data_IF_009862569631
#
_entry.id   IF_009862569631
#
_cell.length_a   1.000
_cell.length_b   1.000
_cell.length_c   1.000
_cell.angle_alpha   90.00
_cell.angle_beta   90.00
_cell.angle_gamma   90.00
#
_symmetry.space_group_name_H-M   'P 1'
#
loop_
_entity.id
_entity.type
_entity.pdbx_description
1 polymer ?
#
# COMPACT_ATOMS: atom_id res chain seq x y z
N UNK A 1 9.55 18.05 12.94
CA UNK A 1 9.44 17.34 12.06
C UNK A 1 8.25 15.90 12.12
N UNK A 2 7.48 15.80 11.17
CA UNK A 2 6.01 15.19 11.65
C UNK A 2 6.90 13.37 10.96
N UNK A 3 6.85 12.79 12.02
CA UNK A 3 7.17 10.99 12.18
C UNK A 3 5.85 10.51 10.76
N UNK A 4 6.20 9.43 10.25
CA UNK A 4 5.29 8.90 9.58
C UNK A 4 4.27 8.03 10.38
N UNK A 5 3.36 8.83 10.58
CA UNK A 5 2.37 8.06 11.43
C UNK A 5 2.27 6.63 11.07
N UNK A 6 1.55 6.32 9.87
CA UNK A 6 1.27 4.39 9.68
C UNK A 6 2.63 4.16 9.82
N UNK A 7 3.38 4.25 9.28
CA UNK A 7 4.62 3.57 10.01
C UNK A 7 5.13 3.44 11.36
N UNK A 8 4.58 4.00 12.05
CA UNK A 8 4.88 4.15 13.49
C UNK A 8 3.46 3.13 14.13
N UNK A 9 2.26 2.80 13.22
CA UNK A 9 1.34 1.85 13.76
C UNK A 9 1.72 0.77 13.08
N UNK A 10 1.78 0.56 11.94
CA UNK A 10 2.51 -0.82 11.07
C UNK A 10 3.54 -0.64 10.19
N UNK A 11 5.09 -0.63 10.80
CA UNK A 11 6.07 -0.45 10.10
C UNK A 11 6.21 -0.82 9.36
N UNK A 12 7.05 -0.49 8.05
CA UNK A 12 7.15 -1.12 6.92
C UNK A 12 8.64 -1.94 7.07
N UNK A 13 8.66 -2.77 6.52
CA UNK A 13 10.04 -3.04 6.11
C UNK A 13 11.10 -2.70 5.57
N UNK A 14 12.29 -2.59 5.84
CA UNK A 14 13.24 -1.72 5.08
C UNK A 14 13.39 -2.65 3.59
N UNK A 15 13.87 -3.68 3.92
CA UNK A 15 13.74 -4.53 2.86
C UNK A 15 13.01 -3.76 1.52
N UNK A 16 11.58 -3.71 1.51
CA UNK A 16 10.22 -3.19 0.30
C UNK A 16 10.70 -1.96 0.13
N UNK A 17 11.73 -1.17 0.67
CA UNK A 17 11.80 0.86 0.40
C UNK A 17 12.58 0.51 -1.14
N UNK A 18 12.36 -0.17 -2.23
CA UNK A 18 12.94 0.04 -3.29
C UNK A 18 12.04 0.58 -4.51
N UNK A 19 12.58 0.50 -5.59
CA UNK A 19 11.69 0.71 -6.69
C UNK A 19 10.88 0.06 -6.83
N UNK A 20 9.66 0.69 -7.07
CA UNK A 20 8.21 -0.40 -7.75
C UNK A 20 8.17 0.04 -8.89
N UNK A 21 8.50 -1.10 -9.94
CA UNK A 21 8.67 -0.59 -11.58
C UNK A 21 8.24 -1.70 -12.53
N UNK A 22 7.97 -1.40 -13.84
CA UNK A 22 7.54 -2.82 -14.36
C UNK A 22 8.66 -3.45 -14.86
N UNK A 23 10.07 -2.80 -15.17
CA UNK A 23 10.79 -3.56 -15.44
C UNK A 23 11.37 -4.40 -14.16
N UNK A 24 11.46 -4.34 -12.94
CA UNK A 24 11.82 -4.90 -12.45
C UNK A 24 10.32 -5.88 -11.74
N UNK A 25 9.23 -5.64 -12.50
CA UNK A 25 8.11 -6.82 -12.88
C UNK A 25 8.39 -7.51 -13.18
N UNK A 26 9.16 -7.02 -15.09
CA UNK A 26 8.86 -7.88 -16.01
C UNK A 26 10.28 -9.21 -15.70
N UNK A 27 11.37 -8.58 -14.83
CA UNK A 27 12.64 -9.08 -14.64
C UNK A 27 12.48 -10.44 -13.80
N UNK A 28 10.92 -9.93 -12.66
CA UNK A 28 10.70 -10.85 -11.60
C UNK A 28 10.16 -12.44 -12.98
N UNK A 29 9.12 -11.60 -13.54
CA UNK A 29 7.85 -12.90 -14.09
C UNK A 29 8.87 -13.41 -15.30
N UNK A 30 10.04 -12.84 -15.39
CA UNK A 30 10.98 -13.71 -16.79
C UNK A 30 12.25 -14.80 -15.96
N UNK A 31 12.41 -14.65 -14.68
CA UNK A 31 12.69 -15.29 -13.66
C UNK A 31 12.01 -16.71 -13.44
N UNK A 32 10.61 -16.66 -13.57
CA UNK A 32 9.49 -17.44 -12.86
C UNK A 32 9.34 -18.20 -13.91
N UNK A 33 9.21 -17.33 -15.28
CA UNK A 33 8.81 -18.39 -16.42
C UNK A 33 9.93 -19.21 -17.16
N UNK A 34 11.25 -18.75 -16.96
CA UNK A 34 12.20 -19.60 -17.00
C UNK A 34 12.42 -20.72 -16.32
N UNK A 35 11.98 -20.96 -15.38
CA UNK A 35 11.86 -21.85 -14.72
C UNK A 35 10.60 -23.09 -14.47
N UNK A 36 9.56 -22.51 -15.69
CA UNK A 36 8.17 -23.28 -16.03
C UNK A 36 8.27 -23.36 -17.12
N UNK A 37 9.79 -23.66 -17.87
CA UNK A 37 9.40 -24.43 -19.35
C UNK A 37 8.87 -25.64 -19.44
N UNK A 38 8.31 -25.74 -20.98
CA UNK A 38 7.88 -24.75 -21.82
C UNK A 38 7.05 -23.46 -21.47
N UNK A 39 7.24 -22.53 -21.91
CA UNK A 39 5.92 -21.36 -21.58
C UNK A 39 4.59 -21.55 -22.18
N UNK A 40 3.71 -21.14 -20.99
CA UNK A 40 2.63 -21.62 -21.17
C UNK A 40 1.32 -20.42 -21.32
N UNK A 41 1.87 -19.31 -21.31
CA UNK A 41 1.10 -18.24 -21.11
C UNK A 41 1.11 -17.04 -21.98
N UNK A 42 0.56 -16.72 -22.47
CA UNK A 42 0.58 -15.02 -23.08
C UNK A 42 1.59 -13.95 -22.67
N UNK A 43 1.23 -14.11 -21.34
CA UNK A 43 2.00 -13.21 -20.46
C UNK A 43 3.18 -13.73 -20.35
N UNK A 44 4.00 -15.17 -20.25
CA UNK A 44 5.38 -15.27 -20.32
C UNK A 44 5.77 -15.04 -21.65
N UNK A 45 5.46 -15.00 -22.93
CA UNK A 45 5.40 -14.64 -23.83
C UNK A 45 6.46 -13.26 -24.13
N UNK A 46 4.63 -12.10 -23.40
CA UNK A 46 5.33 -10.44 -23.23
C UNK A 46 6.25 -10.17 -22.67
N UNK A 47 6.74 -11.07 -21.49
CA UNK A 47 7.77 -10.55 -20.95
C UNK A 47 9.12 -11.11 -21.38
N UNK A 48 9.24 -12.07 -22.23
CA UNK A 48 10.17 -12.38 -22.94
C UNK A 48 10.77 -11.78 -24.24
N UNK A 49 9.53 -11.36 -24.57
CA UNK A 49 9.91 -10.19 -25.85
C UNK A 49 10.25 -9.22 -25.26
N UNK A 50 9.47 -8.55 -24.16
CA UNK A 50 10.00 -7.85 -23.56
C UNK A 50 11.75 -7.42 -23.47
N UNK A 51 12.00 -8.56 -22.69
CA UNK A 51 13.39 -8.80 -22.46
C UNK A 51 14.66 -8.83 -23.57
N UNK A 52 14.10 -9.71 -24.70
CA UNK A 52 14.92 -9.74 -25.45
C UNK A 52 14.96 -8.62 -26.11
N UNK A 53 14.44 -7.63 -26.77
CA UNK A 53 14.05 -5.75 -27.33
C UNK A 53 15.18 -5.35 -26.38
N UNK A 54 15.30 -5.35 -25.29
CA UNK A 54 16.30 -4.40 -24.57
C UNK A 54 17.44 -4.49 -24.53
N UNK A 55 18.11 -3.73 -24.42
CA UNK A 55 19.66 -3.54 -24.48
C UNK A 55 20.57 -4.26 -23.09
N UNK A 56 21.60 -4.62 -23.08
CA UNK A 56 22.20 -5.69 -21.97
C UNK A 56 22.08 -5.06 -20.92
N UNK A 57 22.45 -4.01 -20.44
CA UNK A 57 22.76 -2.93 -19.26
C UNK A 57 20.78 -3.25 -18.92
N UNK A 58 19.90 -3.01 -19.70
CA UNK A 58 18.56 -2.56 -18.99
C UNK A 58 18.10 -4.44 -18.35
N UNK A 59 18.71 -5.38 -19.40
CA UNK A 59 17.89 -6.39 -19.26
C UNK A 59 18.59 -6.55 -17.58
N UNK A 60 20.01 -6.24 -17.65
CA UNK A 60 20.40 -7.05 -16.31
C UNK A 60 19.80 -6.34 -15.00
N UNK A 61 19.41 -5.23 -15.41
CA UNK A 61 19.28 -4.23 -14.12
C UNK A 61 17.85 -4.65 -13.51
N UNK A 62 16.95 -5.24 -14.73
CA UNK A 62 15.80 -5.84 -14.57
C UNK A 62 16.01 -6.66 -14.09
N UNK A 63 16.32 -7.82 -14.39
CA UNK A 63 17.14 -9.24 -13.36
C UNK A 63 16.74 -8.96 -12.14
N UNK A 64 18.41 -8.39 -11.95
CA UNK A 64 18.39 -7.70 -10.40
C UNK A 64 17.72 -7.22 -9.91
N UNK A 65 16.22 -6.21 -10.19
CA UNK A 65 15.61 -6.05 -9.24
C UNK A 65 14.66 -7.41 -9.26
N UNK A 66 14.48 -8.16 -10.43
CA UNK A 66 13.42 -9.09 -10.27
C UNK A 66 13.60 -9.93 -9.23
N UNK A 67 14.60 -10.17 -8.86
CA UNK A 67 15.52 -11.11 -8.13
C UNK A 67 15.25 -10.49 -6.51
N UNK A 68 15.87 -9.33 -6.28
CA UNK A 68 15.43 -8.50 -5.43
C UNK A 68 14.19 -8.99 -4.92
N UNK A 69 12.58 -8.49 -5.77
CA UNK A 69 11.64 -8.72 -5.81
C UNK A 69 10.80 -10.02 -5.44
N UNK A 70 11.55 -11.15 -5.89
CA UNK A 70 11.54 -12.63 -5.48
C UNK A 70 11.91 -13.03 -4.11
N UNK A 71 13.08 -12.10 -3.79
CA UNK A 71 13.49 -12.68 -2.28
C UNK A 71 12.40 -11.53 -1.55
N UNK A 72 12.33 -10.52 -1.59
CA UNK A 72 10.89 -9.84 -0.91
C UNK A 72 9.99 -10.96 -0.46
N UNK A 73 9.25 -11.11 -1.77
CA UNK A 73 8.06 -11.75 -1.71
C UNK A 73 8.16 -12.99 -0.79
N UNK A 74 8.99 -13.49 -1.18
CA UNK A 74 9.50 -14.96 -0.50
C UNK A 74 9.49 -14.94 1.10
N UNK A 75 10.16 -13.45 1.71
CA UNK A 75 10.07 -12.93 3.42
C UNK A 75 9.24 -12.50 3.65
N UNK A 76 8.41 -11.40 2.60
CA UNK A 76 7.67 -10.69 3.20
C UNK A 76 5.90 -10.87 2.74
N UNK A 77 5.57 -11.70 1.79
CA UNK A 77 4.45 -12.08 1.01
C UNK A 77 4.62 -10.69 -0.08
N UNK A 78 5.42 -9.12 -0.50
CA UNK A 78 5.26 -8.60 -1.24
C UNK A 78 6.64 -8.24 -1.77
N UNK A 79 6.74 -8.00 -2.80
CA UNK A 79 7.64 -7.70 -4.10
C UNK A 79 7.99 -6.41 -3.20
N UNK A 80 7.28 -5.45 -3.35
CA UNK A 80 7.81 -3.76 -2.86
C UNK A 80 6.93 -3.11 -1.46
N UNK A 81 7.35 -1.97 -1.67
CA UNK A 81 6.50 -0.67 -0.63
C UNK A 81 5.10 -0.65 -1.28
N UNK A 82 4.80 -0.81 -2.76
CA UNK A 82 3.63 -0.46 -3.54
C UNK A 82 2.53 -1.19 -2.59
N UNK A 83 2.88 -2.85 -3.72
CA UNK A 83 1.53 -3.92 -2.60
C UNK A 83 1.52 -3.90 -1.00
N UNK A 84 2.63 -4.05 0.01
CA UNK A 84 2.53 -4.04 0.95
C UNK A 84 1.99 -3.03 1.73
N UNK A 85 1.85 -1.23 1.16
CA UNK A 85 1.30 -0.42 1.96
C UNK A 85 -0.26 -0.36 2.04
N UNK A 86 -0.66 -0.97 0.18
CA UNK A 86 -1.68 -0.98 -0.01
C UNK A 86 -2.48 -2.18 1.22
N UNK A 87 -1.80 -3.02 1.12
CA UNK A 87 -1.83 -4.41 1.66
C UNK A 87 -2.46 -4.38 3.32
N UNK A 88 -1.27 -3.25 3.90
CA UNK A 88 -0.81 -3.25 5.09
C UNK A 88 -1.66 -1.55 6.06
N UNK A 89 -1.76 -0.97 5.22
CA UNK A 89 -2.17 0.64 5.32
C UNK A 89 -3.53 1.07 4.98
N UNK A 90 -4.32 0.38 3.76
CA UNK A 90 -5.33 0.59 2.90
C UNK A 90 -4.75 2.03 2.14
N UNK A 91 -3.54 2.36 1.94
CA UNK A 91 -3.76 3.83 0.98
C UNK A 91 -2.14 3.11 0.28
N UNK A 92 -2.10 3.75 -0.60
CA UNK A 92 -0.67 3.98 -1.31
C UNK A 92 0.90 4.47 -0.97
N UNK A 93 0.74 5.24 -0.05
CA UNK A 93 1.80 5.92 0.70
C UNK A 93 1.26 6.01 2.41
N UNK A 94 2.48 6.64 3.06
CA UNK A 94 2.23 7.43 4.14
C UNK A 94 1.41 8.19 4.13
N UNK A 95 0.74 8.93 5.53
CA UNK A 95 -0.05 10.32 5.63
C UNK A 95 0.76 11.39 5.58
N UNK A 96 0.40 12.26 4.70
CA UNK A 96 1.03 13.57 4.35
C UNK A 96 -0.09 14.92 5.25
N UNK A 97 0.48 16.24 4.40
CA UNK A 97 -0.16 17.29 5.27
C UNK A 97 -0.64 17.07 6.13
N UNK A 98 0.14 16.55 7.13
CA UNK A 98 -0.41 16.14 9.13
C UNK A 98 -0.54 17.73 9.84
N UNK A 99 -1.48 17.64 10.49
CA UNK A 99 -2.08 18.83 11.40
C UNK A 99 -2.57 18.55 12.34
N UNK A 100 -1.79 19.05 13.99
CA UNK A 100 -2.36 18.64 15.46
C UNK A 100 -2.72 19.93 15.71
N UNK A 101 -4.23 20.06 16.31
CA UNK A 101 -4.66 20.56 17.11
C UNK A 101 -4.94 20.45 18.42
N UNK A 102 -4.61 21.34 18.94
CA UNK A 102 -5.12 20.69 20.70
C UNK A 102 -6.20 20.69 21.68
N UNK A 103 -6.58 19.67 21.69
CA UNK A 103 -5.54 18.88 22.93
C UNK A 103 -5.20 17.39 22.39
N UNK A 104 -6.39 16.87 20.91
CA UNK A 104 -6.06 15.89 20.93
C UNK A 104 -6.60 14.94 19.25
N UNK A 105 -6.85 16.27 18.44
CA UNK A 105 -7.19 16.29 16.95
C UNK A 105 -6.72 16.22 15.95
N UNK A 106 -5.90 15.12 15.10
CA UNK A 106 -5.19 14.73 14.40
C UNK A 106 -5.75 14.99 12.51
N UNK A 107 -5.64 15.57 12.12
CA UNK A 107 -5.62 15.86 10.30
C UNK A 107 -4.73 15.10 10.00
N UNK A 108 -4.61 14.61 8.73
CA UNK A 108 -4.15 14.15 7.66
C UNK A 108 -4.88 13.63 6.46
N UNK A 109 -3.95 14.01 5.70
CA UNK A 109 -4.06 13.47 4.02
C UNK A 109 -3.77 11.91 3.74
N UNK A 110 -4.54 11.39 2.83
CA UNK A 110 -3.97 9.97 2.42
C UNK A 110 -4.25 9.82 0.85
N UNK A 111 -3.83 8.85 0.67
CA UNK A 111 -4.14 8.49 -1.17
C UNK A 111 -4.86 7.81 -1.06
N UNK A 112 -5.81 8.14 -1.82
CA UNK A 112 -7.16 7.76 -2.62
C UNK A 112 -8.17 7.16 -1.32
N UNK A 113 -8.09 6.57 -0.94
CA UNK A 113 -9.07 6.12 0.52
C UNK A 113 -8.80 6.76 2.34
N UNK A 114 -9.91 6.61 2.81
CA UNK A 114 -9.07 6.74 4.57
C UNK A 114 -9.11 5.36 5.27
N UNK A 115 -8.33 4.92 6.25
CA UNK A 115 -7.36 4.05 6.34
C UNK A 115 -7.90 3.50 7.55
N UNK A 116 -9.71 2.80 7.53
CA UNK A 116 -10.36 2.58 8.93
C UNK A 116 -9.71 1.31 9.69
N UNK A 117 -8.97 0.68 8.60
CA UNK A 117 -8.32 -0.55 9.35
C UNK A 117 -6.65 -0.32 10.20
N UNK A 118 -6.11 0.80 9.66
CA UNK A 118 -5.07 1.01 10.51
C UNK A 118 -5.49 1.98 11.82
N UNK A 119 -6.40 2.59 11.79
CA UNK A 119 -7.01 3.25 13.19
C UNK A 119 -7.18 2.11 14.22
N UNK A 120 -8.29 1.01 13.58
CA UNK A 120 -8.19 0.55 14.16
C UNK A 120 -7.23 -1.02 15.03
N UNK A 121 -6.03 -0.78 13.83
CA UNK A 121 -5.00 -1.25 14.96
C UNK A 121 -4.38 -0.50 15.55
N UNK A 122 -4.50 0.82 15.16
CA UNK A 122 -3.56 1.82 16.00
C UNK A 122 -4.61 1.77 18.01
N UNK A 123 -6.08 1.48 18.09
CA UNK A 123 -7.14 1.08 18.92
C UNK A 123 -6.42 0.12 19.66
N UNK A 124 -6.45 -1.08 18.92
CA UNK A 124 -5.83 -2.30 20.01
C UNK A 124 -4.58 -1.57 20.12
N UNK A 125 -3.40 -0.88 20.19
CA UNK A 125 -2.40 -0.45 20.83
C UNK A 125 -2.96 0.25 22.35
N UNK A 126 -3.86 1.07 22.00
CA UNK A 126 -4.37 1.56 22.87
C UNK A 126 -6.09 1.76 23.56
N UNK A 127 -6.07 0.33 23.71
CA UNK A 127 -7.95 -0.20 23.92
C UNK A 127 -8.32 0.85 24.97
N UNK A 128 -8.43 1.25 25.58
CA UNK A 128 -8.45 2.16 26.90
C UNK A 128 -9.11 3.52 25.98
N UNK A 129 -8.34 3.75 24.84
CA UNK A 129 -8.71 5.10 23.58
C UNK A 129 -9.80 4.92 22.73
N UNK A 130 -11.18 5.52 23.13
CA UNK A 130 -12.15 5.51 22.02
C UNK A 130 -11.63 6.94 20.79
N UNK A 131 -11.32 6.40 19.38
CA UNK A 131 -11.11 7.00 18.24
C UNK A 131 -12.21 7.52 17.97
N UNK A 132 -12.58 8.82 17.87
CA UNK A 132 -13.31 9.31 16.84
C UNK A 132 -13.24 9.12 15.41
N UNK A 133 -13.05 8.96 14.22
CA UNK A 133 -12.66 8.68 13.33
C UNK A 133 -13.71 9.18 12.03
N UNK A 134 -13.18 10.25 11.09
CA UNK A 134 -13.74 10.85 10.10
C UNK A 134 -13.11 10.66 8.80
N UNK A 135 -13.33 10.12 7.56
CA UNK A 135 -12.42 10.94 6.58
C UNK A 135 -13.72 11.20 5.42
N UNK A 136 -13.17 12.09 3.94
CA UNK A 136 -14.08 12.21 2.86
C UNK A 136 -12.96 12.56 1.90
N UNK A 137 -13.44 11.94 0.51
CA UNK A 137 -12.62 12.24 -0.56
C UNK A 137 -12.23 14.05 -0.75
N UNK A 138 -11.65 14.20 -2.03
CA UNK A 138 -11.56 15.69 -1.95
C UNK A 138 -12.86 16.03 -3.25
N UNK A 139 -13.97 14.82 -3.96
CA UNK A 139 -15.11 15.15 -4.44
C UNK A 139 -16.01 15.19 -3.57
N UNK A 140 -16.48 16.36 -3.27
CA UNK A 140 -17.55 16.45 -2.71
C UNK A 140 -18.76 15.04 -2.39
N UNK A 141 -18.95 14.69 -1.00
CA UNK A 141 -20.39 13.68 -0.84
C UNK A 141 -19.77 12.04 -1.08
N UNK A 142 -18.35 11.86 -2.02
CA UNK A 142 -17.68 10.89 -2.40
C UNK A 142 -16.65 10.56 -1.42
N UNK A 143 -16.55 9.07 -1.23
CA UNK A 143 -15.95 8.46 -0.13
C UNK A 143 -16.22 8.56 1.22
N UNK A 144 -17.30 8.82 1.41
CA UNK A 144 -17.24 9.30 3.09
C UNK A 144 -17.41 8.29 4.00
N UNK A 145 -16.48 8.45 4.78
CA UNK A 145 -17.03 7.27 6.42
C UNK A 145 -16.45 8.40 7.59
N UNK A 146 -17.30 7.83 8.77
CA UNK A 146 -17.77 8.22 9.78
C UNK A 146 -17.73 7.15 11.07
N UNK A 147 -17.28 7.13 12.28
CA UNK A 147 -17.75 6.60 13.57
C UNK A 147 -16.72 6.71 14.40
N UNK A 148 -16.83 5.32 15.54
CA UNK A 148 -15.96 5.31 16.34
C UNK A 148 -15.04 3.90 16.39
N UNK A 149 -14.14 3.97 16.94
CA UNK A 149 -12.76 2.81 16.94
C UNK A 149 -12.61 2.97 18.67
N UNK A 150 -12.61 1.56 18.92
CA UNK A 150 -12.58 0.97 20.19
C UNK A 150 -11.78 -0.12 20.31
N UNK A 151 -10.26 -0.47 21.07
CA UNK A 151 -9.94 -1.97 20.95
C UNK A 151 -10.42 -2.80 20.03
N UNK A 152 -9.92 -2.47 18.67
CA UNK A 152 -10.11 -3.55 17.96
C UNK A 152 -11.72 -3.36 17.29
N UNK A 153 -12.55 -2.52 17.76
CA UNK A 153 -14.15 -2.84 17.38
C UNK A 153 -14.66 -1.67 16.33
N UNK A 154 -15.49 -1.19 15.47
CA UNK A 154 -15.45 -0.37 14.62
C UNK A 154 -17.17 -0.29 14.42
N UNK A 155 -17.78 1.06 14.89
CA UNK A 155 -18.94 1.52 14.60
C UNK A 155 -18.70 2.58 13.63
N UNK A 156 -18.58 2.05 12.48
CA UNK A 156 -18.36 3.21 11.10
C UNK A 156 -19.68 3.02 10.38
N UNK A 157 -20.01 4.08 9.86
CA UNK A 157 -20.96 4.39 9.04
C UNK A 157 -20.43 5.28 7.41
N UNK A 158 -21.30 4.25 6.32
CA UNK A 158 -20.44 4.75 5.07
C UNK A 158 -21.65 5.24 4.20
N UNK A 159 -22.39 6.52 4.28
CA UNK A 159 -22.73 7.07 3.33
C UNK A 159 -23.14 6.98 1.75
N UNK A 160 -23.96 6.56 1.14
CA UNK A 160 -23.65 6.56 -0.01
C UNK A 160 -23.26 7.77 -1.12
N UNK A 161 -22.37 8.00 -2.15
CA UNK A 161 -22.22 9.01 -2.98
C UNK A 161 -23.04 9.81 -3.34
N UNK A 162 -22.89 11.21 -2.96
CA UNK A 162 -24.15 11.69 -3.52
C UNK A 162 -25.62 11.97 -2.50
N UNK A 163 -25.17 11.24 -1.25
CA UNK A 163 -26.75 11.35 -0.95
C UNK A 163 -26.34 12.15 0.52
N UNK A 164 -27.52 12.91 1.19
CA UNK A 164 -27.25 14.33 1.96
C UNK A 164 -26.52 14.02 3.53
N UNK A 165 -25.93 12.82 3.79
CA UNK A 165 -25.52 12.16 4.73
C UNK A 165 -24.16 11.93 4.49
N UNK A 166 -23.65 12.29 3.17
CA UNK A 166 -22.27 12.43 2.51
C UNK A 166 -22.18 13.85 2.61
#
# INVERSE_FOLDING_TARGET
CALPIFNNIIPMPKDLLIEASTSGEFGMQYIIAQQRKPFNSQDDLKVIQWMEIQEEKVREEALQLGMTYLRNWGKYGYPTWYEWSIANWGTKWNAFNQNFEEPNVLWFDTAWEGVPLLIQTLSEIFPDVEFQYAYADEDLGSNVGKGTIRNGETDMTFPDNGSNEA
#
